data_IF_669677722135
#
_entry.id   IF_669677722135
#
_cell.length_a   1.000
_cell.length_b   1.000
_cell.length_c   1.000
_cell.angle_alpha   90.00
_cell.angle_beta   90.00
_cell.angle_gamma   90.00
#
_symmetry.space_group_name_H-M   'P 1'
#
loop_
_entity.id
_entity.type
_entity.pdbx_description
1 polymer ?
#
# COMPACT_ATOMS: atom_id res chain seq x y z
N UNK A 1 32.89 -18.93 -5.49
CA UNK A 1 31.65 -18.70 -4.46
C UNK A 1 32.08 -19.59 -3.23
N UNK A 2 31.95 -19.01 -2.19
CA UNK A 2 31.80 -20.03 -0.98
C UNK A 2 30.45 -20.81 -0.53
N UNK A 3 31.09 -22.32 -0.38
CA UNK A 3 29.35 -22.99 -0.18
C UNK A 3 29.07 -22.71 1.18
N UNK A 4 29.57 -21.83 2.62
CA UNK A 4 28.73 -21.27 3.37
C UNK A 4 27.51 -20.10 2.44
N UNK A 5 27.91 -19.49 1.24
CA UNK A 5 27.02 -18.37 0.83
C UNK A 5 26.09 -18.85 0.18
N UNK A 6 26.11 -19.84 -0.69
CA UNK A 6 24.98 -21.08 -1.25
C UNK A 6 24.12 -21.60 -0.20
N UNK A 7 24.34 -21.96 0.64
CA UNK A 7 23.39 -22.25 1.36
C UNK A 7 22.34 -21.55 2.52
N UNK A 8 23.03 -19.37 2.21
CA UNK A 8 21.68 -19.03 2.61
C UNK A 8 20.51 -18.64 1.05
N UNK A 9 21.30 -18.87 0.23
CA UNK A 9 19.80 -18.91 -0.83
C UNK A 9 19.35 -20.03 -1.33
N UNK A 10 19.27 -21.22 -1.02
CA UNK A 10 19.01 -22.11 -1.22
C UNK A 10 17.65 -23.13 -0.54
N UNK A 11 17.50 -22.94 0.57
CA UNK A 11 16.94 -22.55 1.37
C UNK A 11 15.56 -21.97 0.62
N UNK A 12 14.73 -21.62 0.12
CA UNK A 12 13.66 -21.66 -0.73
C UNK A 12 12.68 -22.29 0.33
N UNK A 13 11.93 -22.09 1.46
CA UNK A 13 11.24 -22.73 2.18
C UNK A 13 10.02 -22.93 1.22
N UNK A 14 9.31 -23.54 0.68
CA UNK A 14 8.02 -23.30 -0.25
C UNK A 14 7.25 -22.93 0.46
N UNK A 15 6.76 -22.17 -0.12
CA UNK A 15 5.58 -20.51 0.26
C UNK A 15 4.13 -21.61 0.27
N UNK A 16 4.07 -22.65 0.91
CA UNK A 16 3.08 -23.24 1.56
C UNK A 16 2.11 -21.85 1.37
N UNK A 17 1.42 -22.00 -0.01
CA UNK A 17 0.18 -20.86 0.24
C UNK A 17 -0.92 -21.23 1.14
N UNK A 18 -1.40 -20.09 2.29
CA UNK A 18 -1.55 -20.18 3.51
C UNK A 18 -3.08 -21.13 3.03
N UNK A 19 -3.47 -21.85 4.11
CA UNK A 19 -4.83 -22.57 3.62
C UNK A 19 -6.15 -21.45 2.76
N UNK A 20 -6.31 -22.25 1.50
CA UNK A 20 -6.97 -21.42 0.50
C UNK A 20 -8.45 -20.77 1.72
N UNK A 21 -9.20 -21.84 2.74
CA UNK A 21 -10.40 -21.64 2.96
C UNK A 21 -10.55 -20.04 4.09
N UNK A 22 -9.04 -19.93 4.07
CA UNK A 22 -8.85 -18.38 5.08
C UNK A 22 -9.00 -17.40 4.47
N UNK A 23 -8.72 -17.39 3.08
CA UNK A 23 -8.46 -16.30 2.24
C UNK A 23 -8.97 -15.76 1.27
N UNK A 24 -10.44 -15.46 1.74
CA UNK A 24 -11.29 -14.73 1.01
C UNK A 24 -12.11 -13.43 2.05
N UNK A 25 -11.39 -13.44 3.30
CA UNK A 25 -12.18 -12.70 4.16
C UNK A 25 -11.41 -11.37 4.42
N UNK A 26 -9.89 -10.94 4.32
CA UNK A 26 -8.86 -10.32 4.98
C UNK A 26 -9.23 -8.69 3.66
N UNK A 27 -9.76 -9.03 2.08
CA UNK A 27 -9.89 -7.52 1.37
C UNK A 27 -11.58 -7.10 1.86
N UNK A 28 -12.23 -8.27 2.39
CA UNK A 28 -13.60 -8.19 2.72
C UNK A 28 -14.03 -7.20 3.49
N UNK A 29 -12.87 -7.23 4.63
CA UNK A 29 -13.07 -6.47 5.75
C UNK A 29 -12.54 -5.60 5.63
N UNK A 30 -11.43 -5.23 5.03
CA UNK A 30 -11.16 -3.65 5.00
C UNK A 30 -12.08 -2.59 4.21
N UNK A 31 -12.30 -1.66 4.89
CA UNK A 31 -13.23 -1.06 5.11
C UNK A 31 -12.41 0.88 4.94
N UNK A 32 -12.70 1.48 3.95
CA UNK A 32 -11.96 2.75 3.10
C UNK A 32 -12.69 3.70 3.39
N UNK A 33 -12.64 4.52 4.04
CA UNK A 33 -13.67 5.79 4.02
C UNK A 33 -12.74 7.18 3.38
N UNK A 34 -13.16 7.92 2.49
CA UNK A 34 -12.83 9.39 1.52
C UNK A 34 -12.64 10.12 2.87
N UNK A 35 -13.06 10.23 3.97
CA UNK A 35 -12.47 11.31 4.59
C UNK A 35 -11.37 11.08 6.06
N UNK A 36 -11.31 9.26 5.81
CA UNK A 36 -9.84 9.03 6.57
C UNK A 36 -8.64 9.99 5.70
N UNK A 37 -8.81 9.57 4.33
CA UNK A 37 -7.55 9.85 3.40
C UNK A 37 -7.43 11.56 3.42
N UNK A 38 -8.79 11.99 3.06
CA UNK A 38 -9.26 13.91 3.68
C UNK A 38 -8.15 14.18 5.17
N UNK A 39 -8.69 13.88 6.17
CA UNK A 39 -7.80 14.15 7.59
C UNK A 39 -6.29 13.59 7.35
N UNK A 40 -5.68 12.62 6.69
CA UNK A 40 -4.17 12.29 6.51
C UNK A 40 -3.48 13.23 5.53
N UNK A 41 -4.17 13.74 4.41
CA UNK A 41 -3.72 14.78 3.83
C UNK A 41 -3.85 15.89 4.55
N UNK A 42 -4.77 16.53 5.23
CA UNK A 42 -4.81 17.38 6.10
C UNK A 42 -3.56 17.57 7.10
N UNK A 43 -3.24 16.51 8.04
CA UNK A 43 -1.69 16.30 8.82
C UNK A 43 -0.51 15.80 8.20
N UNK A 44 -0.77 16.13 7.09
CA UNK A 44 0.52 15.62 5.95
C UNK A 44 1.45 16.61 6.54
N UNK A 45 3.46 15.98 7.19
CA UNK A 45 4.09 16.32 8.09
C UNK A 45 5.06 17.20 7.07
N UNK A 46 4.58 18.73 6.61
CA UNK A 46 5.51 19.20 5.54
C UNK A 46 6.59 19.37 5.98
N UNK A 47 7.20 19.27 7.16
CA UNK A 47 8.59 19.49 7.60
C UNK A 47 9.64 18.19 7.33
N UNK A 48 9.02 16.93 6.44
CA UNK A 48 9.28 15.80 6.09
C UNK A 48 10.39 16.71 5.32
N UNK A 49 11.82 15.98 5.17
CA UNK A 49 12.82 16.73 3.74
C UNK A 49 12.22 16.09 2.79
N UNK A 50 12.24 16.67 1.11
CA UNK A 50 12.03 16.51 -0.12
C UNK A 50 12.39 14.77 0.02
N UNK A 51 12.17 14.29 -0.49
CA UNK A 51 12.10 12.75 -1.22
C UNK A 51 13.04 13.03 -2.80
N UNK A 52 13.63 12.00 -3.26
CA UNK A 52 14.31 11.70 -4.26
C UNK A 52 13.77 12.17 -5.23
N UNK A 53 12.12 12.14 -5.68
CA UNK A 53 11.07 12.25 -6.62
C UNK A 53 10.82 13.52 -6.60
N UNK A 54 11.23 14.13 -5.79
CA UNK A 54 11.56 16.24 -5.97
C UNK A 54 9.43 16.14 -4.78
N UNK A 55 8.91 15.57 -4.74
CA UNK A 55 8.04 15.23 -4.22
C UNK A 55 8.10 16.17 -2.29
N UNK A 56 7.75 17.56 -1.99
CA UNK A 56 8.00 17.64 -0.68
C UNK A 56 6.23 17.07 0.08
N UNK A 57 6.33 17.30 1.36
CA UNK A 57 5.10 16.95 2.05
C UNK A 57 4.11 18.61 1.98
N UNK A 58 4.66 19.75 1.55
CA UNK A 58 4.47 21.35 1.45
C UNK A 58 3.54 20.79 -0.31
N UNK A 59 3.88 20.40 -1.01
CA UNK A 59 3.71 20.48 -2.34
C UNK A 59 2.48 19.52 -2.36
N UNK A 60 2.42 18.06 -1.43
CA UNK A 60 1.22 17.36 -1.45
C UNK A 60 0.27 18.14 -0.74
N UNK A 61 0.58 18.55 -0.05
CA UNK A 61 -0.49 19.46 1.24
C UNK A 61 -1.26 20.69 0.22
N UNK A 62 -0.65 21.27 -0.36
CA UNK A 62 -1.58 22.50 -1.93
C UNK A 62 -2.16 21.44 -2.61
N UNK A 63 -1.73 20.83 -2.83
CA UNK A 63 -2.31 19.45 -4.14
C UNK A 63 -3.69 18.59 -3.31
N UNK A 64 -3.90 18.75 -2.22
CA UNK A 64 -5.19 17.98 -1.62
C UNK A 64 -5.94 17.90 -2.08
N UNK A 65 -6.47 19.45 -2.65
CA UNK A 65 -8.13 19.02 -3.27
C UNK A 65 -7.85 18.49 -4.41
N UNK A 66 -6.71 18.07 -5.12
CA UNK A 66 -6.60 17.68 -6.44
C UNK A 66 -6.28 15.71 -6.52
N UNK A 67 -5.84 15.62 -4.96
CA UNK A 67 -5.24 14.41 -4.85
C UNK A 67 -6.32 13.30 -4.37
N UNK A 68 -7.07 14.70 -3.63
CA UNK A 68 -8.22 13.20 -2.86
C UNK A 68 -8.63 12.40 -3.76
N UNK A 69 -9.31 12.99 -4.99
CA UNK A 69 -10.06 12.06 -5.62
C UNK A 69 -9.39 10.99 -6.41
N UNK A 70 -8.11 11.24 -6.96
CA UNK A 70 -7.49 9.99 -7.30
C UNK A 70 -6.85 8.76 -6.64
N UNK A 71 -6.46 9.52 -5.24
CA UNK A 71 -6.15 8.47 -4.33
C UNK A 71 -7.38 7.87 -3.81
N UNK A 72 -8.30 8.31 -3.73
CA UNK A 72 -9.86 7.36 -3.68
C UNK A 72 -9.67 6.62 -4.51
N UNK A 73 -10.56 7.02 -5.97
CA UNK A 73 -10.57 6.10 -6.57
C UNK A 73 -9.18 4.98 -6.61
N UNK A 74 -8.03 5.07 -7.20
CA UNK A 74 -7.56 3.81 -6.74
C UNK A 74 -7.33 2.86 -5.53
N UNK A 75 -7.34 3.31 -4.37
CA UNK A 75 -7.88 2.32 -3.56
C UNK A 75 -9.08 1.58 -3.99
N UNK A 76 -10.14 2.14 -4.26
CA UNK A 76 -12.04 1.68 -3.87
C UNK A 76 -11.41 0.79 -5.26
N UNK A 77 -10.76 1.71 -6.66
CA UNK A 77 -10.40 0.45 -7.86
C UNK A 77 -9.61 -1.04 -7.53
N UNK A 78 -8.73 -0.97 -6.78
CA UNK A 78 -7.30 -2.02 -6.41
C UNK A 78 -8.52 -2.78 -5.06
N UNK A 79 -9.10 -2.39 -4.35
CA UNK A 79 -10.17 -2.83 -3.09
C UNK A 79 -10.50 -4.26 -3.87
N UNK A 80 -11.67 -3.21 -5.44
CA UNK A 80 -12.60 -3.82 -5.78
C UNK A 80 -12.18 -5.13 -6.63
N UNK A 81 -10.77 -4.57 -7.48
CA UNK A 81 -10.10 -5.90 -8.36
C UNK A 81 -10.10 -7.10 -7.51
N UNK A 82 -9.25 -6.82 -6.36
CA UNK A 82 -8.43 -7.84 -5.42
C UNK A 82 -9.99 -8.51 -5.07
N UNK A 83 -11.18 -8.03 -4.57
CA UNK A 83 -12.30 -8.92 -3.86
C UNK A 83 -13.00 -9.89 -5.38
N UNK A 84 -12.62 -9.20 -6.46
CA UNK A 84 -13.26 -10.09 -7.49
C UNK A 84 -12.25 -10.96 -7.77
N UNK A 85 -10.99 -11.25 -7.23
CA UNK A 85 -9.98 -12.47 -7.62
C UNK A 85 -9.84 -13.24 -6.36
N UNK A 86 -10.90 -12.80 -5.05
CA UNK A 86 -10.91 -13.65 -3.72
C UNK A 86 -12.35 -14.65 -3.62
#
# INVERSE_FOLDING_TARGET
MNESFKTVFTVERNFTEPNRTLHCRGLQEIIAHKEDIRRLLDNLDVRKAMELDGASGWVLKECKKQLLDPIWEMITSSLNEGRKLT
#
